data_IF_895699281512
#
_entry.id   IF_895699281512
#
_cell.length_a   1.000
_cell.length_b   1.000
_cell.length_c   1.000
_cell.angle_alpha   90.00
_cell.angle_beta   90.00
_cell.angle_gamma   90.00
#
_symmetry.space_group_name_H-M   'P 1'
#
loop_
_entity.id
_entity.type
_entity.pdbx_description
1 polymer ?
#
# COMPACT_ATOMS: atom_id res chain seq x y z
N UNK A 1 -23.56 -2.19 11.71
CA UNK A 1 -22.64 -2.98 11.43
C UNK A 1 -22.01 -3.03 12.67
N UNK A 2 -21.48 -4.33 12.80
CA UNK A 2 -20.85 -4.44 14.05
C UNK A 2 -19.64 -4.14 13.66
N UNK A 3 -18.71 -3.41 14.44
CA UNK A 3 -17.09 -2.74 13.91
C UNK A 3 -16.39 -3.58 13.80
N UNK A 4 -15.38 -3.06 13.17
CA UNK A 4 -14.22 -3.90 12.61
C UNK A 4 -13.16 -3.32 13.25
N UNK A 5 -12.16 -4.66 13.86
CA UNK A 5 -10.91 -4.41 14.47
C UNK A 5 -10.00 -4.48 13.60
N UNK A 6 -8.87 -3.42 13.40
CA UNK A 6 -7.49 -3.95 12.93
C UNK A 6 -6.58 -3.73 12.60
N UNK A 7 -5.28 -3.96 12.77
CA UNK A 7 -4.18 -3.60 12.83
C UNK A 7 -3.66 -3.09 11.30
N UNK A 8 -2.32 -2.58 11.44
CA UNK A 8 -1.87 -1.63 10.54
C UNK A 8 -0.27 -2.12 11.09
N UNK A 9 -0.08 -3.25 9.46
CA UNK A 9 1.86 -3.03 9.91
C UNK A 9 2.81 -1.78 8.87
N UNK A 10 3.14 -1.16 9.44
CA UNK A 10 4.34 -0.30 8.88
C UNK A 10 3.72 1.12 9.19
N UNK A 11 3.88 2.05 9.85
CA UNK A 11 3.22 3.60 10.42
C UNK A 11 4.31 4.64 9.46
N UNK A 12 4.99 4.00 8.35
CA UNK A 12 5.27 5.03 7.60
C UNK A 12 3.90 5.76 6.54
N UNK A 13 4.72 6.61 5.48
CA UNK A 13 3.28 7.25 4.98
C UNK A 13 2.03 6.98 4.68
N UNK A 14 2.09 5.87 3.85
CA UNK A 14 0.69 4.82 4.07
C UNK A 14 -0.33 4.91 5.36
N UNK A 15 0.28 3.91 6.07
CA UNK A 15 -0.02 3.59 7.26
C UNK A 15 -0.44 4.66 8.20
N UNK A 16 0.05 5.30 8.58
CA UNK A 16 -0.13 6.74 8.92
C UNK A 16 -1.40 7.26 8.36
N UNK A 17 -1.32 7.38 7.30
CA UNK A 17 -2.49 7.95 6.79
C UNK A 17 -3.95 6.76 6.51
N UNK A 18 -3.28 5.59 6.79
CA UNK A 18 -4.20 4.60 6.92
C UNK A 18 -5.33 4.45 8.72
N UNK A 19 -4.39 5.06 9.33
CA UNK A 19 -4.99 5.11 11.09
C UNK A 19 -5.41 6.75 11.00
N UNK A 20 -5.29 8.02 10.31
CA UNK A 20 -5.79 8.98 9.65
C UNK A 20 -7.25 9.07 9.19
N UNK A 21 -7.27 7.98 8.22
CA UNK A 21 -8.87 8.09 7.42
C UNK A 21 -9.88 7.22 7.94
N UNK A 22 -9.05 6.10 8.65
CA UNK A 22 -9.98 5.32 9.67
C UNK A 22 -10.99 6.21 10.97
N UNK A 23 -10.71 7.49 11.13
CA UNK A 23 -10.59 8.32 12.07
C UNK A 23 -12.27 8.44 11.71
N UNK A 24 -12.27 8.53 10.50
CA UNK A 24 -13.64 9.17 9.34
C UNK A 24 -14.53 8.05 9.16
N UNK A 25 -14.37 6.91 8.94
CA UNK A 25 -15.12 5.70 8.48
C UNK A 25 -15.62 4.59 9.64
N UNK A 26 -16.90 5.14 9.51
CA UNK A 26 -17.84 4.40 10.61
C UNK A 26 -17.57 2.63 10.61
N UNK A 27 -17.26 2.43 11.77
CA UNK A 27 -17.53 1.21 11.94
C UNK A 27 -16.02 0.33 12.34
N UNK A 28 -14.75 0.86 11.85
CA UNK A 28 -12.96 1.13 12.13
C UNK A 28 -13.02 0.98 13.14
N UNK A 29 -11.93 0.04 13.85
CA UNK A 29 -11.91 -0.08 15.01
C UNK A 29 -9.62 0.22 14.89
N UNK A 30 -9.19 0.88 14.73
CA UNK A 30 -7.66 0.33 14.56
C UNK A 30 -7.36 -0.20 16.10
N UNK A 31 -6.74 -1.38 16.16
CA UNK A 31 -6.48 -1.79 17.46
C UNK A 31 -4.95 -1.91 18.11
N UNK A 32 -4.59 -2.28 16.98
CA UNK A 32 -2.65 -2.63 16.59
C UNK A 32 -2.02 -1.50 15.96
N UNK A 33 -0.89 -1.13 15.88
CA UNK A 33 -0.21 -0.12 15.14
C UNK A 33 1.42 -0.70 15.09
N UNK A 34 2.16 -1.02 14.20
CA UNK A 34 3.82 -1.41 14.27
C UNK A 34 4.47 -0.94 13.28
N UNK A 35 5.83 -0.85 13.90
CA UNK A 35 6.69 -0.56 12.66
C UNK A 35 7.98 -0.71 13.31
N UNK A 36 9.14 -1.01 12.54
CA UNK A 36 10.64 -1.90 13.02
C UNK A 36 11.08 -1.34 14.06
N UNK A 37 10.53 -0.33 15.03
CA UNK A 37 10.89 -0.24 16.06
C UNK A 37 10.07 -0.82 17.21
N UNK A 38 8.67 -0.88 17.15
CA UNK A 38 8.08 -1.24 18.07
C UNK A 38 6.30 -1.51 17.80
N UNK A 39 5.66 -1.62 18.61
CA UNK A 39 4.14 -2.04 18.65
C UNK A 39 3.44 -1.11 19.71
N UNK A 40 2.26 -0.58 19.12
CA UNK A 40 0.99 -0.30 20.26
C UNK A 40 -0.22 -1.15 19.81
N UNK A 41 -0.97 -1.63 21.33
CA UNK A 41 -1.98 -2.30 20.95
C UNK A 41 -2.91 -1.50 22.37
N UNK A 42 -4.13 -1.51 21.82
CA UNK A 42 -5.23 -1.48 22.92
C UNK A 42 -6.62 -1.78 21.81
N UNK A 43 -6.21 -2.99 22.22
CA UNK A 43 -7.89 -3.73 22.05
C UNK A 43 -9.17 -2.78 22.35
N UNK A 44 -9.30 -1.63 22.72
CA UNK A 44 -10.46 -0.79 23.04
C UNK A 44 -10.56 0.29 21.72
N UNK A 45 -9.51 0.23 21.39
CA UNK A 45 -8.89 1.46 20.20
C UNK A 45 -8.07 2.05 20.47
N UNK A 46 -6.91 2.27 19.30
CA UNK A 46 -5.90 3.28 19.66
C UNK A 46 -6.16 4.35 19.65
N UNK A 47 -5.77 5.23 20.55
CA UNK A 47 -5.82 7.06 20.37
C UNK A 47 -4.87 7.20 19.05
N UNK A 48 -5.03 7.27 17.70
CA UNK A 48 -4.73 7.53 16.92
C UNK A 48 -4.52 8.97 17.06
N UNK A 49 -4.61 9.95 17.28
CA UNK A 49 -4.22 11.57 17.69
C UNK A 49 -3.26 11.43 18.09
N UNK A 50 -3.20 11.08 19.12
CA UNK A 50 -1.86 10.75 20.29
C UNK A 50 -0.60 10.04 19.49
N UNK A 51 -0.86 8.68 18.58
CA UNK A 51 -0.01 8.60 18.04
C UNK A 51 0.35 8.95 16.65
N UNK A 52 -0.35 9.32 16.30
CA UNK A 52 0.05 10.45 14.91
C UNK A 52 0.98 12.05 15.18
N UNK A 53 0.55 12.28 16.60
CA UNK A 53 1.52 13.21 17.16
C UNK A 53 2.61 12.96 17.42
N UNK A 54 2.63 11.82 18.52
CA UNK A 54 3.78 11.16 18.62
C UNK A 54 5.18 11.46 17.34
N UNK A 55 4.31 10.52 16.48
CA UNK A 55 5.25 10.00 15.63
C UNK A 55 5.74 10.97 14.20
N UNK A 56 5.01 12.69 14.36
CA UNK A 56 4.93 13.45 13.81
C UNK A 56 6.71 13.97 13.31
N UNK A 57 6.86 14.04 11.63
CA UNK A 57 8.31 13.88 11.75
C UNK A 57 9.54 13.02 11.73
N UNK A 58 9.54 12.03 13.27
CA UNK A 58 9.93 10.94 13.19
C UNK A 58 9.64 9.39 13.19
N UNK A 59 9.54 9.19 11.54
CA UNK A 59 9.10 7.34 11.56
C UNK A 59 9.94 6.69 11.27
N UNK A 60 9.86 5.91 11.41
CA UNK A 60 10.91 4.75 11.74
C UNK A 60 11.05 4.16 10.30
N UNK A 61 11.81 4.96 9.22
CA UNK A 61 12.14 4.42 8.16
C UNK A 61 12.75 5.32 7.48
N UNK A 62 14.26 4.54 6.34
CA UNK A 62 14.62 4.81 5.01
C UNK A 62 14.28 4.53 3.92
N UNK A 63 13.17 3.86 4.04
CA UNK A 63 12.84 3.43 2.34
C UNK A 63 13.12 2.79 1.88
N UNK A 64 14.60 1.87 2.95
CA UNK A 64 15.14 0.66 2.08
C UNK A 64 14.99 -0.73 2.00
N UNK A 65 13.34 -0.73 2.97
CA UNK A 65 13.21 -2.47 3.15
C UNK A 65 14.17 -3.55 3.76
N UNK A 66 14.59 -3.09 4.88
CA UNK A 66 15.66 -3.91 5.80
C UNK A 66 15.08 -4.80 6.24
N UNK A 67 15.03 -5.97 5.92
CA UNK A 67 14.58 -7.78 6.36
C UNK A 67 15.34 -8.83 6.19
N UNK A 68 16.27 -8.21 6.72
CA UNK A 68 17.34 -9.41 6.71
C UNK A 68 17.19 -9.89 7.90
N UNK A 69 16.28 -10.65 7.96
CA UNK A 69 16.06 -12.18 9.23
C UNK A 69 16.71 -11.67 10.37
N UNK A 70 16.13 -12.50 11.26
CA UNK A 70 16.59 -12.25 13.06
C UNK A 70 17.77 -11.35 12.99
N UNK A 71 18.96 -11.17 11.94
CA UNK A 71 20.01 -9.93 11.86
C UNK A 71 20.06 -8.60 11.14
N UNK A 72 18.91 -8.12 11.46
CA UNK A 72 19.52 -6.38 11.02
C UNK A 72 19.62 -5.95 12.81
N UNK A 73 20.71 -6.34 13.06
CA UNK A 73 21.92 -5.40 13.64
C UNK A 73 22.04 -4.10 13.43
N UNK A 74 21.43 -3.33 14.44
CA UNK A 74 21.61 -1.57 14.19
C UNK A 74 23.28 -1.35 13.47
N UNK A 75 23.54 -0.79 12.61
CA UNK A 75 24.30 0.60 12.48
C UNK A 75 24.60 1.22 13.43
N UNK A 76 25.84 1.29 14.31
CA UNK A 76 26.19 2.24 14.60
C UNK A 76 25.87 3.66 14.73
N UNK A 77 24.99 4.15 15.70
CA UNK A 77 24.58 5.94 15.53
C UNK A 77 26.01 6.87 15.65
N UNK A 78 25.96 7.72 14.61
CA UNK A 78 26.85 8.94 14.20
C UNK A 78 25.94 9.85 15.13
N UNK A 79 26.47 10.70 15.81
CA UNK A 79 25.78 11.61 16.87
C UNK A 79 25.49 13.02 15.55
N UNK A 80 24.74 13.12 15.86
CA UNK A 80 23.99 14.38 14.91
C UNK A 80 24.17 15.47 16.11
N UNK A 81 25.39 15.93 16.44
CA UNK A 81 25.68 17.44 17.23
C UNK A 81 24.35 19.04 16.00
N UNK A 82 23.86 19.37 16.90
CA UNK A 82 23.71 20.61 16.46
C UNK A 82 22.16 21.18 17.27
N UNK A 83 22.31 22.28 17.97
CA UNK A 83 21.38 22.62 18.88
C UNK A 83 20.27 23.43 17.92
N UNK A 84 19.18 23.53 18.43
CA UNK A 84 17.42 24.29 18.41
C UNK A 84 16.53 24.39 17.55
N UNK A 85 15.52 24.09 17.91
CA UNK A 85 14.07 23.44 16.36
C UNK A 85 13.85 22.43 16.57
N UNK A 86 12.67 21.42 17.39
CA UNK A 86 12.09 20.23 16.79
C UNK A 86 13.14 19.67 15.87
N UNK A 87 14.16 18.65 16.62
CA UNK A 87 15.15 17.84 16.48
C UNK A 87 13.98 16.70 15.92
N UNK A 88 13.85 15.82 14.69
CA UNK A 88 13.57 14.81 14.42
C UNK A 88 14.47 13.67 14.40
N UNK A 89 13.80 13.19 15.90
CA UNK A 89 15.25 12.32 16.02
C UNK A 89 15.53 11.04 14.81
N UNK A 90 16.45 10.10 14.81
CA UNK A 90 16.40 8.76 14.00
C UNK A 90 17.36 8.21 15.27
N UNK A 91 16.61 7.10 15.65
CA UNK A 91 16.93 6.27 16.68
C UNK A 91 16.24 5.59 17.37
N UNK A 92 16.31 4.92 18.72
CA UNK A 92 16.02 3.85 19.23
C UNK A 92 14.04 4.50 19.80
N UNK A 93 14.15 5.77 19.65
CA UNK A 93 12.63 6.72 20.20
C UNK A 93 11.97 7.06 18.91
N UNK A 94 12.15 6.46 17.70
CA UNK A 94 11.53 7.05 16.19
C UNK A 94 10.74 6.05 16.50
N UNK A 95 9.38 6.40 15.53
CA UNK A 95 8.19 5.87 14.91
C UNK A 95 7.33 5.30 16.21
N UNK A 96 6.85 4.24 16.28
CA UNK A 96 5.52 3.81 16.84
C UNK A 96 5.91 3.68 18.82
N UNK A 97 7.02 3.54 19.33
CA UNK A 97 7.69 3.84 20.45
C UNK A 97 7.94 5.41 21.20
N UNK A 98 7.51 6.18 20.28
CA UNK A 98 7.85 7.89 19.75
C UNK A 98 6.18 7.63 21.33
N UNK A 99 4.85 7.09 20.89
CA UNK A 99 3.62 7.11 21.62
C UNK A 99 3.70 6.48 22.60
N UNK A 100 3.20 7.32 23.55
CA UNK A 100 2.86 6.83 25.20
C UNK A 100 2.20 5.33 25.16
N UNK A 101 1.64 4.68 23.84
CA UNK A 101 0.94 3.83 23.67
C UNK A 101 2.29 2.81 23.23
N UNK A 102 2.87 3.46 22.80
CA UNK A 102 4.44 2.13 21.98
C UNK A 102 5.20 1.50 22.98
N UNK A 103 5.73 0.28 22.55
CA UNK A 103 6.24 -0.27 23.70
C UNK A 103 7.38 -1.22 22.32
N UNK A 104 8.74 -0.93 22.75
CA UNK A 104 9.81 -1.40 21.71
C UNK A 104 10.28 -2.59 21.88
N UNK A 105 10.29 -3.18 20.69
CA UNK A 105 10.28 -4.60 20.50
C UNK A 105 11.34 -4.90 19.02
N UNK A 106 12.14 -6.11 19.12
CA UNK A 106 12.62 -6.26 17.97
C UNK A 106 12.21 -7.28 16.95
N UNK A 107 10.56 -7.50 17.36
CA UNK A 107 9.83 -8.37 16.78
C UNK A 107 8.45 -8.09 16.26
N UNK A 108 7.77 -6.29 15.91
CA UNK A 108 7.10 -6.00 15.70
C UNK A 108 5.66 -6.69 15.03
N UNK A 109 5.71 -7.51 13.77
CA UNK A 109 4.69 -7.86 13.09
C UNK A 109 4.66 -9.27 14.26
N UNK A 110 6.03 -10.31 14.54
CA UNK A 110 5.30 -11.04 15.55
C UNK A 110 4.43 -11.15 17.26
N UNK A 111 4.30 -9.90 17.33
CA UNK A 111 4.03 -9.42 18.64
C UNK A 111 2.41 -9.15 17.88
N UNK A 112 2.03 -8.07 16.91
CA UNK A 112 0.80 -7.90 16.05
C UNK A 112 0.12 -9.59 15.73
N UNK A 113 0.64 -9.92 15.43
CA UNK A 113 0.69 -11.76 15.03
C UNK A 113 -0.18 -12.27 16.55
N UNK A 114 0.75 -12.55 17.52
CA UNK A 114 0.52 -12.63 18.97
C UNK A 114 -0.75 -12.05 19.02
N UNK A 115 -1.32 -10.70 19.05
CA UNK A 115 -2.24 -9.87 19.80
C UNK A 115 -3.79 -10.79 18.15
N UNK A 116 -3.60 -11.45 17.29
CA UNK A 116 -4.68 -11.08 16.12
C UNK A 116 -5.69 -11.58 16.78
N UNK A 117 -5.60 -12.95 17.38
CA UNK A 117 -7.44 -13.18 17.94
C UNK A 117 -8.43 -12.45 17.77
N UNK A 118 -8.19 -11.29 18.58
CA UNK A 118 -9.92 -10.50 18.44
C UNK A 118 -9.52 -9.34 16.78
N UNK A 119 -8.75 -9.39 16.35
CA UNK A 119 -8.81 -8.73 15.06
C UNK A 119 -9.01 -8.99 13.90
N UNK A 120 -10.46 -8.34 13.55
CA UNK A 120 -11.14 -8.79 11.82
C UNK A 120 -10.33 -8.68 10.96
N UNK A 121 -9.24 -7.53 11.16
CA UNK A 121 -8.42 -7.40 9.85
C UNK A 121 -6.89 -7.16 10.07
N UNK A 122 -6.08 -7.46 8.90
CA UNK A 122 -4.80 -6.91 9.12
C UNK A 122 -4.34 -5.96 7.54
N UNK A 123 -4.01 -4.92 8.00
CA UNK A 123 -3.90 -3.91 6.73
C UNK A 123 -2.18 -3.94 6.74
N UNK A 124 -1.12 -4.17 5.28
CA UNK A 124 -0.21 -4.28 5.37
C UNK A 124 0.47 -2.95 4.86
N UNK A 125 0.51 -1.68 5.34
CA UNK A 125 0.91 -0.68 4.45
C UNK A 125 2.97 -0.52 4.71
N UNK A 126 3.53 -2.21 4.51
CA UNK A 126 4.82 -2.04 4.40
C UNK A 126 5.40 -2.34 2.67
N UNK A 127 6.31 -1.29 2.32
CA UNK A 127 7.36 -1.21 1.30
C UNK A 127 7.69 -2.70 0.49
N UNK A 128 7.23 -3.31 -0.29
CA UNK A 128 7.58 -4.28 -1.19
C UNK A 128 8.81 -4.30 -2.04
N UNK A 129 10.09 -4.05 -0.91
CA UNK A 129 11.14 -4.03 -2.28
C UNK A 129 11.76 -5.33 -2.42
N UNK A 130 11.40 -6.22 -1.46
CA UNK A 130 12.09 -7.92 -2.15
C UNK A 130 10.37 -8.37 -2.14
N UNK A 131 10.38 -9.35 -3.39
CA UNK A 131 9.15 -9.61 -4.21
C UNK A 131 8.00 -10.26 -3.47
N UNK A 132 9.06 -11.20 -1.90
CA UNK A 132 8.49 -12.01 -1.28
C UNK A 132 7.86 -11.86 0.22
N UNK A 133 8.20 -10.64 0.35
CA UNK A 133 8.08 -10.28 1.67
C UNK A 133 6.69 -9.83 2.07
N UNK A 134 5.54 -9.45 1.50
CA UNK A 134 4.07 -9.53 1.78
C UNK A 134 3.84 -11.07 1.93
N UNK A 135 4.11 -11.80 0.83
CA UNK A 135 3.62 -13.52 0.66
C UNK A 135 4.34 -14.17 2.13
N UNK A 136 5.34 -13.76 2.46
CA UNK A 136 6.30 -14.29 3.60
C UNK A 136 5.41 -13.79 4.91
N UNK A 137 4.91 -12.03 5.39
CA UNK A 137 4.24 -12.13 6.38
C UNK A 137 2.62 -12.67 6.39
N UNK A 138 2.29 -13.40 5.16
CA UNK A 138 1.11 -13.62 4.93
C UNK A 138 1.16 -15.12 5.65
N UNK A 139 2.22 -15.88 5.24
CA UNK A 139 2.40 -17.26 5.83
C UNK A 139 2.82 -17.41 7.11
N UNK A 140 3.83 -16.18 7.63
CA UNK A 140 3.36 -16.39 9.52
C UNK A 140 2.34 -16.19 9.93
N UNK A 141 1.30 -15.47 9.35
CA UNK A 141 -0.04 -15.56 10.33
C UNK A 141 -1.52 -17.03 9.74
N UNK A 142 -0.69 -17.24 8.96
CA UNK A 142 -1.03 -19.08 8.72
C UNK A 142 -0.42 -20.07 9.67
N UNK A 143 0.69 -19.33 9.95
CA UNK A 143 1.40 -20.36 10.68
C UNK A 143 0.83 -20.36 11.99
N UNK A 144 0.49 -18.98 12.71
CA UNK A 144 0.04 -18.95 13.95
C UNK A 144 -1.51 -19.10 14.13
N UNK A 145 -1.66 -19.35 12.74
CA UNK A 145 -3.56 -19.86 13.14
C UNK A 145 -4.63 -18.94 13.03
N UNK A 146 -3.99 -17.64 12.34
CA UNK A 146 -4.93 -16.41 12.35
C UNK A 146 -6.28 -16.68 11.21
N UNK A 147 -7.07 -16.34 11.55
CA UNK A 147 -8.14 -16.14 10.38
C UNK A 147 -9.23 -15.57 10.59
N UNK A 148 -8.75 -14.38 9.09
CA UNK A 148 -9.25 -12.94 9.78
C UNK A 148 -9.29 -12.48 7.80
N UNK A 149 -8.69 -11.46 8.20
CA UNK A 149 -8.72 -10.66 6.46
C UNK A 149 -7.05 -10.26 6.48
N UNK A 150 -6.32 -10.26 5.45
CA UNK A 150 -5.22 -9.73 5.07
C UNK A 150 -5.39 -8.99 3.82
N UNK A 151 -5.10 -6.95 3.79
CA UNK A 151 -5.20 -6.39 3.22
C UNK A 151 -4.15 -5.71 2.81
N UNK A 152 -3.28 -5.66 1.19
CA UNK A 152 -2.11 -4.75 1.04
C UNK A 152 -2.11 -3.82 -0.12
N UNK A 153 -1.58 -3.06 0.05
CA UNK A 153 -1.76 -2.06 -1.37
C UNK A 153 -0.51 -2.01 -2.08
N UNK A 154 -0.06 -3.25 -2.48
CA UNK A 154 0.53 -3.70 -3.85
C UNK A 154 0.63 -3.18 -4.93
N UNK A 155 2.19 -2.59 -5.65
CA UNK A 155 1.80 -2.42 -7.28
C UNK A 155 2.30 -3.22 -8.09
N UNK A 156 3.09 -4.21 -7.67
CA UNK A 156 3.57 -5.22 -8.70
C UNK A 156 2.58 -6.40 -9.06
N UNK A 157 3.13 -6.74 -10.52
CA UNK A 157 2.16 -7.99 -10.74
C UNK A 157 2.57 -9.44 -10.04
N UNK A 158 4.02 -9.67 -10.38
CA UNK A 158 4.71 -10.18 -10.04
C UNK A 158 4.40 -11.26 -8.49
N UNK A 159 3.92 -10.25 -7.63
CA UNK A 159 3.44 -10.70 -6.29
C UNK A 159 2.57 -11.20 -6.02
N UNK A 160 1.33 -10.90 -6.96
CA UNK A 160 -0.08 -11.20 -7.38
C UNK A 160 0.23 -13.17 -7.38
N UNK A 161 0.90 -13.14 -8.62
CA UNK A 161 1.33 -14.72 -8.64
C UNK A 161 1.75 -15.51 -7.54
N UNK A 162 2.51 -15.02 -6.68
CA UNK A 162 2.82 -15.59 -5.86
C UNK A 162 1.85 -16.06 -4.79
N UNK A 163 0.80 -14.92 -4.46
CA UNK A 163 -0.61 -15.20 -3.55
C UNK A 163 -1.32 -15.91 -3.99
N UNK A 164 -1.32 -16.32 -5.36
CA UNK A 164 -2.77 -16.63 -6.27
C UNK A 164 -1.86 -18.41 -5.66
N UNK A 165 -0.52 -18.57 -5.84
CA UNK A 165 0.11 -20.01 -5.67
C UNK A 165 -0.34 -20.45 -4.02
N UNK A 166 -1.03 -19.13 -3.20
CA UNK A 166 -1.20 -19.66 -1.73
C UNK A 166 -2.69 -19.62 -1.57
N UNK A 167 -3.93 -19.45 -2.50
CA UNK A 167 -5.20 -19.57 -2.61
C UNK A 167 -5.74 -20.59 -1.33
N UNK A 168 -4.99 -21.52 -1.77
CA UNK A 168 -5.78 -23.07 -1.02
C UNK A 168 -5.59 -22.62 0.26
N UNK A 169 -3.76 -22.42 0.49
CA UNK A 169 -3.48 -22.63 1.95
C UNK A 169 -4.44 -21.18 2.56
N UNK A 170 -4.75 -20.37 2.15
CA UNK A 170 -5.17 -18.90 2.50
C UNK A 170 -6.97 -19.39 2.94
N UNK A 171 -7.85 -20.28 1.78
CA UNK A 171 -8.88 -20.47 2.44
C UNK A 171 -9.02 -21.93 3.14
N UNK A 172 -7.82 -22.45 3.74
CA UNK A 172 -7.75 -23.59 4.40
C UNK A 172 -7.53 -23.31 5.53
N UNK A 173 -6.65 -21.87 6.42
CA UNK A 173 -6.80 -21.61 6.96
C UNK A 173 -7.67 -20.32 7.57
N UNK A 174 -8.80 -20.04 6.59
CA UNK A 174 -9.87 -19.22 6.93
C UNK A 174 -9.13 -17.48 6.90
N UNK A 175 -8.50 -17.48 5.61
CA UNK A 175 -7.48 -15.59 5.84
C UNK A 175 -8.30 -15.71 4.12
N UNK A 176 -8.96 -14.34 4.22
CA UNK A 176 -9.36 -13.75 2.67
C UNK A 176 -8.43 -12.64 2.88
N UNK A 177 -7.74 -12.60 1.81
CA UNK A 177 -6.28 -11.85 1.34
C UNK A 177 -6.89 -10.89 -0.06
N UNK A 178 -6.80 -9.38 0.39
CA UNK A 178 -7.40 -8.87 -0.62
C UNK A 178 -5.71 -8.10 -1.12
N UNK A 179 -5.30 -8.31 -2.28
CA UNK A 179 -4.27 -8.06 -2.88
C UNK A 179 -4.30 -6.63 -4.10
N UNK A 180 -3.91 -5.61 -3.93
CA UNK A 180 -3.77 -4.35 -4.60
C UNK A 180 -4.80 -3.49 -4.79
N UNK A 181 -5.05 -3.26 -2.66
CA UNK A 181 -6.34 -2.45 -2.45
C UNK A 181 -6.03 -1.13 -2.74
N UNK A 182 -5.40 -0.25 -3.54
CA UNK A 182 -4.58 0.92 -3.34
C UNK A 182 -5.59 2.27 -4.29
N UNK A 183 -4.36 3.07 -4.64
CA UNK A 183 -5.17 3.49 -6.05
C UNK A 183 -5.45 2.86 -7.37
N UNK A 184 -4.06 2.47 -7.82
CA UNK A 184 -3.65 1.66 -8.41
C UNK A 184 -2.61 0.53 -8.36
N UNK A 185 -2.77 -0.61 -8.39
CA UNK A 185 -4.09 -1.40 -8.83
C UNK A 185 -5.08 -0.72 -7.26
N UNK A 186 -5.77 -0.70 -7.86
CA UNK A 186 -7.22 -0.61 -6.67
C UNK A 186 -8.22 0.00 -7.24
N UNK A 187 -8.15 1.23 -6.84
CA UNK A 187 -9.64 2.41 -7.27
C UNK A 187 -9.78 2.14 -8.70
N UNK A 188 -8.51 2.51 -9.64
CA UNK A 188 -8.59 2.24 -10.72
C UNK A 188 -8.93 0.79 -11.83
N UNK A 189 -8.46 -0.42 -10.90
CA UNK A 189 -8.55 -1.42 -11.50
C UNK A 189 -10.00 -1.53 -11.22
N UNK A 190 -11.14 -1.21 -10.25
CA UNK A 190 -12.13 -1.65 -9.99
C UNK A 190 -13.34 -0.74 -10.63
N UNK A 191 -12.07 0.25 -11.19
CA UNK A 191 -12.83 1.45 -12.00
C UNK A 191 -13.23 0.56 -13.84
N UNK A 192 -11.79 0.39 -13.92
CA UNK A 192 -11.81 -0.26 -15.18
C UNK A 192 -12.71 -1.41 -15.21
N UNK A 193 -12.67 -2.27 -14.03
CA UNK A 193 -13.57 -3.48 -14.47
C UNK A 193 -15.09 -3.04 -14.46
N UNK A 194 -15.99 -1.91 -14.00
CA UNK A 194 -16.93 -1.50 -13.89
C UNK A 194 -17.14 -1.11 -15.28
N UNK A 195 -16.01 -0.44 -16.05
CA UNK A 195 -16.21 0.52 -17.72
C UNK A 195 -16.31 -0.89 -18.41
N UNK A 196 -15.52 -1.97 -18.23
CA UNK A 196 -15.57 -2.93 -19.05
C UNK A 196 -16.84 -3.95 -19.29
N UNK A 197 -18.21 -3.69 -18.77
CA UNK A 197 -19.41 -4.42 -19.13
C UNK A 197 -19.86 -3.96 -20.17
N UNK A 198 -19.50 -2.43 -20.48
CA UNK A 198 -20.30 -2.01 -21.90
C UNK A 198 -19.71 -2.75 -23.22
N UNK A 199 -18.66 -3.41 -22.84
CA UNK A 199 -17.39 -4.06 -24.36
C UNK A 199 -18.29 -5.68 -24.42
N UNK A 200 -17.82 -6.19 -25.72
CA UNK A 200 -18.04 -7.29 -25.76
C UNK A 200 -16.85 -8.10 -25.77
N UNK A 201 -15.68 -6.80 -25.99
CA UNK A 201 -14.53 -7.27 -26.28
C UNK A 201 -13.59 -6.27 -25.34
N UNK A 202 -12.80 -6.15 -24.75
CA UNK A 202 -11.87 -5.26 -24.11
C UNK A 202 -10.93 -5.04 -25.42
N UNK A 203 -9.83 -4.18 -25.38
CA UNK A 203 -9.27 -3.88 -26.52
C UNK A 203 -7.55 -3.10 -25.90
N UNK A 204 -8.03 -2.81 -24.81
CA UNK A 204 -7.18 -1.57 -24.27
C UNK A 204 -7.47 -1.31 -22.85
N UNK A 205 -7.01 -1.10 -21.79
CA UNK A 205 -6.45 -0.25 -20.54
C UNK A 205 -5.76 0.45 -20.77
N UNK A 206 -5.87 1.67 -20.39
CA UNK A 206 -4.89 2.92 -19.87
C UNK A 206 -5.02 3.48 -18.55
N UNK A 207 -4.00 4.07 -17.88
CA UNK A 207 -4.15 4.34 -16.11
C UNK A 207 -2.88 5.00 -16.69
N UNK A 208 -3.27 6.05 -16.71
CA UNK A 208 -2.31 7.57 -16.52
C UNK A 208 -2.38 8.34 -14.95
N UNK A 209 -1.44 7.92 -14.13
CA UNK A 209 -1.51 8.96 -13.21
C UNK A 209 -0.65 10.01 -12.91
N UNK A 210 -1.20 10.43 -11.74
CA UNK A 210 -0.49 12.25 -11.58
C UNK A 210 -0.24 12.04 -9.80
N UNK A 211 1.03 12.48 -9.19
CA UNK A 211 1.20 12.37 -7.75
C UNK A 211 1.98 13.68 -7.61
N UNK A 212 1.50 14.75 -6.61
CA UNK A 212 2.25 15.60 -6.21
C UNK A 212 2.29 15.25 -4.68
N UNK A 213 3.61 15.10 -4.15
CA UNK A 213 3.71 14.66 -2.90
C UNK A 213 3.58 16.39 -1.68
N UNK A 214 2.11 16.04 -1.26
CA UNK A 214 1.67 17.15 0.19
C UNK A 214 2.63 17.06 1.18
N UNK A 215 3.05 15.71 1.33
CA UNK A 215 3.57 16.09 2.68
C UNK A 215 5.28 15.97 2.03
N UNK A 216 5.75 16.41 1.14
CA UNK A 216 7.44 16.19 0.57
C UNK A 216 7.69 14.97 0.77
N UNK A 217 9.03 14.67 -0.01
CA UNK A 217 10.20 14.38 -0.49
C UNK A 217 9.89 12.93 0.39
N UNK A 218 10.48 13.68 1.84
CA UNK A 218 11.15 12.90 2.88
C UNK A 218 10.03 12.33 3.43
N UNK A 219 8.73 12.07 3.69
CA UNK A 219 7.88 11.27 4.03
C UNK A 219 7.57 10.27 3.02
N UNK A 220 7.48 10.41 1.88
CA UNK A 220 7.62 9.26 1.07
C UNK A 220 8.80 8.59 0.31
N UNK A 221 9.96 9.16 0.87
CA UNK A 221 11.14 8.25 0.27
C UNK A 221 11.03 6.47 -0.08
N UNK A 222 9.82 6.26 0.57
CA UNK A 222 10.11 4.92 0.39
C UNK A 222 9.36 4.62 -1.25
N UNK A 223 8.12 4.95 -1.13
CA UNK A 223 7.47 5.01 -2.45
C UNK A 223 8.45 5.73 -3.64
N UNK A 224 9.01 7.11 -3.57
CA UNK A 224 9.43 7.74 -4.47
C UNK A 224 10.76 6.51 -4.97
N UNK A 225 11.32 5.60 -3.95
CA UNK A 225 12.17 5.07 -4.09
C UNK A 225 11.89 3.54 -5.21
N UNK A 226 10.82 3.18 -4.86
CA UNK A 226 9.64 2.21 -5.41
C UNK A 226 9.41 2.40 -6.91
N UNK A 227 9.14 3.78 -7.26
CA UNK A 227 8.85 4.24 -8.61
C UNK A 227 10.31 4.55 -9.04
N UNK A 228 11.43 4.92 -8.67
CA UNK A 228 12.65 5.10 -9.38
C UNK A 228 13.12 3.78 -10.19
N UNK A 229 12.49 2.73 -9.61
CA UNK A 229 12.83 1.25 -10.27
C UNK A 229 12.00 1.00 -11.35
N UNK A 230 11.07 1.72 -11.67
CA UNK A 230 10.77 1.87 -13.07
C UNK A 230 10.42 2.87 -14.16
N UNK A 231 12.09 3.83 -13.72
CA UNK A 231 12.75 4.34 -14.38
C UNK A 231 13.94 3.20 -15.65
N UNK A 232 14.05 4.28 -16.66
CA UNK A 232 14.83 3.47 -17.76
C UNK A 232 16.33 3.58 -16.90
N UNK A 233 16.57 2.25 -16.99
CA UNK A 233 18.28 2.04 -16.86
C UNK A 233 18.10 1.20 -14.75
N UNK A 234 16.99 1.64 -14.39
CA UNK A 234 16.78 0.95 -13.01
C UNK A 234 16.14 -0.02 -13.13
N UNK A 235 15.96 -0.83 -11.37
CA UNK A 235 15.35 -2.07 -11.13
C UNK A 235 14.71 -2.10 -9.08
N UNK A 236 14.61 -2.96 -9.39
CA UNK A 236 14.40 -3.25 -7.64
C UNK A 236 15.95 -2.63 -6.79
N UNK A 237 16.93 -3.57 -7.41
CA UNK A 237 18.18 -4.16 -7.01
C UNK A 237 18.88 -2.30 -6.91
N UNK A 238 18.93 -1.86 -7.83
CA UNK A 238 19.72 -0.81 -8.04
C UNK A 238 18.90 -0.11 -7.37
N UNK A 239 17.89 0.52 -7.12
CA UNK A 239 17.26 1.55 -6.61
C UNK A 239 16.98 1.68 -5.06
N UNK A 240 16.87 -0.09 -4.61
CA UNK A 240 17.43 -0.37 -3.48
C UNK A 240 18.49 0.05 -2.50
N UNK A 241 19.62 -0.13 -3.42
CA UNK A 241 21.23 0.14 -3.28
C UNK A 241 21.50 2.29 -3.02
N UNK A 242 20.58 2.61 -4.09
CA UNK A 242 20.66 4.20 -4.22
C UNK A 242 21.15 4.35 -2.58
N UNK A 243 22.01 5.50 -2.51
CA UNK A 243 21.83 6.61 -1.38
C UNK A 243 20.77 7.95 -1.49
N UNK A 244 20.89 8.62 -0.39
CA UNK A 244 20.22 9.93 -0.39
C UNK A 244 20.47 10.91 -0.99
N UNK A 245 22.25 11.19 -1.25
CA UNK A 245 22.35 12.01 -2.23
C UNK A 245 22.48 11.56 -3.78
N UNK A 246 22.62 9.89 -4.26
CA UNK A 246 22.24 9.40 -5.52
C UNK A 246 21.06 9.79 -5.73
N UNK A 247 19.93 9.76 -4.90
CA UNK A 247 18.30 9.97 -5.30
C UNK A 247 18.30 11.89 -5.49
N UNK A 248 18.90 12.38 -4.63
CA UNK A 248 18.89 13.95 -4.38
C UNK A 248 19.43 14.48 -6.50
N UNK A 249 20.70 13.90 -6.68
CA UNK A 249 20.92 13.78 -8.06
C UNK A 249 19.80 13.07 -9.24
N UNK A 250 19.64 12.72 -8.98
CA UNK A 250 18.73 11.76 -9.97
C UNK A 250 17.04 12.55 -9.74
N UNK A 251 17.07 13.18 -8.54
CA UNK A 251 15.52 14.29 -8.77
C UNK A 251 15.91 15.34 -9.47
N UNK A 252 17.06 15.78 -9.43
CA UNK A 252 17.75 16.95 -9.95
C UNK A 252 17.82 17.19 -11.17
N UNK A 253 18.24 15.83 -11.85
CA UNK A 253 18.66 15.82 -13.43
C UNK A 253 17.28 16.00 -14.56
N UNK A 254 16.20 15.66 -13.25
CA UNK A 254 14.65 15.01 -13.93
C UNK A 254 13.85 16.95 -13.73
N UNK A 255 14.27 17.92 -13.17
CA UNK A 255 14.12 18.72 -12.70
C UNK A 255 13.08 19.05 -11.38
N UNK A 256 12.75 17.84 -10.58
CA UNK A 256 11.68 17.71 -10.22
C UNK A 256 10.62 16.60 -10.05
N UNK A 257 11.02 16.31 -11.50
CA UNK A 257 9.55 15.78 -12.58
C UNK A 257 9.90 14.40 -12.95
N UNK A 258 9.63 13.21 -12.18
CA UNK A 258 9.90 11.62 -13.11
C UNK A 258 8.30 11.57 -13.32
N UNK A 259 8.95 11.18 -14.66
CA UNK A 259 8.05 10.36 -15.63
C UNK A 259 8.10 8.86 -16.17
N UNK A 260 6.95 7.98 -16.10
CA UNK A 260 7.00 6.43 -15.85
C UNK A 260 5.64 6.30 -17.24
N UNK A 261 6.57 5.30 -17.92
CA UNK A 261 6.06 4.43 -18.85
C UNK A 261 5.79 3.14 -18.91
N UNK A 262 5.09 2.70 -19.01
CA UNK A 262 5.28 0.76 -19.54
C UNK A 262 5.66 0.36 -17.98
N UNK A 263 4.94 0.92 -16.99
CA UNK A 263 5.81 -0.05 -15.63
C UNK A 263 4.88 -1.32 -15.03
N UNK A 264 5.88 -1.97 -14.89
CA UNK A 264 5.15 -2.99 -14.15
C UNK A 264 4.30 -2.40 -12.97
N UNK A 265 2.91 -3.47 -13.32
CA UNK A 265 1.81 -2.87 -12.50
C UNK A 265 0.84 -4.34 -12.26
N UNK A 266 0.32 -4.63 -11.27
CA UNK A 266 -0.75 -5.65 -11.42
C UNK A 266 -2.21 -5.31 -11.59
N UNK A 267 -2.24 -4.35 -12.10
CA UNK A 267 -3.61 -3.97 -12.89
C UNK A 267 -3.83 -4.62 -13.83
N UNK A 268 -2.40 -5.49 -14.65
CA UNK A 268 -2.52 -6.48 -15.11
C UNK A 268 -2.96 -8.07 -15.50
N UNK A 269 -2.37 -8.24 -14.39
CA UNK A 269 -2.89 -9.96 -13.73
C UNK A 269 -4.55 -9.67 -12.97
N UNK A 270 -4.57 -8.49 -12.52
CA UNK A 270 -5.96 -8.60 -11.45
C UNK A 270 -7.10 -8.56 -12.76
N UNK A 271 -6.84 -7.76 -14.01
CA UNK A 271 -8.04 -7.52 -14.90
C UNK A 271 -7.91 -8.96 -16.10
N UNK A 272 -6.94 -9.36 -15.93
CA UNK A 272 -6.46 -10.74 -16.70
C UNK A 272 -7.48 -11.94 -15.86
N UNK A 273 -6.88 -11.83 -14.73
CA UNK A 273 -7.68 -12.87 -13.73
C UNK A 273 -9.22 -12.78 -13.53
N UNK A 274 -9.57 -11.71 -13.43
CA UNK A 274 -10.88 -11.15 -13.88
C UNK A 274 -11.90 -11.39 -15.13
N UNK A 275 -11.08 -11.82 -15.92
CA UNK A 275 -11.40 -12.56 -17.36
C UNK A 275 -11.70 -11.22 -18.80
N UNK A 276 -11.12 -10.37 -17.81
CA UNK A 276 -11.88 -8.67 -18.30
C UNK A 276 -10.72 -8.35 -20.16
N UNK A 277 -9.48 -8.50 -20.19
CA UNK A 277 -8.38 -8.06 -20.72
C UNK A 277 -7.75 -9.54 -20.60
N UNK A 278 -6.38 -9.55 -21.91
CA UNK A 278 -5.38 -9.95 -21.44
C UNK A 278 -4.26 -9.01 -20.74
N UNK A 279 -3.47 -9.73 -20.16
CA UNK A 279 -2.25 -8.35 -19.55
C UNK A 279 -1.74 -7.81 -20.25
N UNK A 280 -1.55 -8.24 -21.93
CA UNK A 280 -0.52 -7.32 -22.20
C UNK A 280 -1.35 -6.03 -23.02
N UNK A 281 -2.80 -5.86 -22.94
CA UNK A 281 -3.70 -4.97 -23.07
C UNK A 281 -3.50 -4.14 -22.21
N UNK A 282 -3.09 -4.18 -21.00
CA UNK A 282 -3.20 -3.44 -19.83
C UNK A 282 -1.62 -2.32 -19.82
N UNK A 283 -1.85 -0.97 -19.97
CA UNK A 283 -0.35 0.12 -19.86
C UNK A 283 -0.61 0.43 -18.57
N UNK A 284 0.23 0.85 -18.00
CA UNK A 284 0.50 1.97 -16.74
C UNK A 284 1.76 3.08 -16.44
N UNK A 285 1.16 4.31 -16.88
CA UNK A 285 2.08 4.92 -16.77
C UNK A 285 1.62 6.05 -15.87
N UNK A 286 2.80 7.05 -15.68
CA UNK A 286 2.56 8.94 -14.66
C UNK A 286 3.50 9.55 -14.85
N UNK A 287 3.19 10.61 -14.01
CA UNK A 287 3.92 11.66 -13.41
C UNK A 287 4.23 12.15 -12.17
N UNK A 288 5.53 11.56 -11.83
CA UNK A 288 5.63 11.89 -10.06
C UNK A 288 6.27 13.75 -10.05
N UNK A 289 5.74 14.30 -9.20
CA UNK A 289 6.58 15.56 -8.90
C UNK A 289 6.85 15.65 -7.43
N UNK A 290 8.01 15.29 -7.12
CA UNK A 290 8.72 15.34 -5.69
C UNK A 290 8.86 16.70 -5.36
N UNK A 291 8.58 17.95 -5.94
CA UNK A 291 8.87 19.57 -5.53
C UNK A 291 7.44 20.37 -5.24
N UNK A 292 6.36 19.53 -5.78
CA UNK A 292 5.08 20.22 -5.96
C UNK A 292 3.93 19.41 -5.36
N UNK A 293 2.95 19.98 -4.07
CA UNK A 293 1.58 18.97 -4.08
C UNK A 293 0.51 19.03 -4.67
N UNK A 294 0.61 19.61 -5.95
CA UNK A 294 -0.16 19.75 -7.08
C UNK A 294 -0.07 18.91 -7.82
N UNK A 295 -0.68 18.02 -8.16
CA UNK A 295 -0.83 16.94 -9.31
C UNK A 295 -0.53 17.52 -10.48
N UNK A 296 1.04 16.90 -11.02
CA UNK A 296 1.58 17.48 -12.18
C UNK A 296 0.42 16.93 -13.17
N UNK A 297 -0.72 15.95 -13.56
CA UNK A 297 -1.48 15.65 -14.54
C UNK A 297 -3.13 15.01 -13.67
N UNK A 298 -3.93 15.23 -13.86
CA UNK A 298 -5.02 14.27 -13.68
C UNK A 298 -5.26 12.79 -13.85
N UNK A 299 -4.98 11.82 -12.77
CA UNK A 299 -5.26 10.33 -12.72
C UNK A 299 -6.40 10.09 -13.06
N UNK A 300 -6.74 8.89 -14.28
CA UNK A 300 -7.15 8.43 -15.27
C UNK A 300 -7.44 6.95 -15.16
N UNK A 301 -8.12 6.58 -15.65
CA UNK A 301 -8.11 4.99 -16.53
C UNK A 301 -9.06 5.01 -17.56
N UNK A 302 -8.93 4.47 -18.63
CA UNK A 302 -9.50 4.56 -20.04
C UNK A 302 -9.55 3.32 -20.31
N UNK A 303 -10.79 2.82 -20.51
CA UNK A 303 -10.99 1.17 -21.26
C UNK A 303 -11.60 1.30 -22.82
N UNK A 304 -10.88 1.06 -23.53
CA UNK A 304 -11.40 1.00 -25.05
C UNK A 304 -11.53 -0.28 -25.62
N UNK A 305 -12.68 -0.27 -26.03
CA UNK A 305 -13.18 -2.04 -26.35
C UNK A 305 -14.16 -1.54 -27.36
N UNK A 306 -14.95 -3.09 -28.10
CA UNK A 306 -15.69 -2.70 -29.27
C UNK A 306 -17.00 -3.34 -28.03
N UNK A 307 -18.33 -2.51 -28.82
CA UNK A 307 -19.23 -3.00 -28.44
C UNK A 307 -20.53 -3.79 -28.95
N UNK A 308 -21.75 -4.18 -27.96
CA UNK A 308 -22.31 -5.31 -29.02
C UNK A 308 -23.06 -4.67 -30.37
N UNK A 309 -22.90 -4.00 -30.33
CA UNK A 309 -23.29 -3.15 -31.87
C UNK A 309 -22.15 -2.92 -32.65
N UNK A 310 -20.96 -3.36 -32.28
CA UNK A 310 -19.90 -3.49 -32.98
C UNK A 310 -19.19 -2.05 -33.36
N UNK A 311 -19.34 -1.08 -32.70
CA UNK A 311 -18.83 0.14 -32.45
C UNK A 311 -17.58 0.07 -31.64
N UNK A 312 -16.40 0.87 -31.78
CA UNK A 312 -15.38 0.79 -30.59
C UNK A 312 -15.42 2.00 -30.12
N UNK A 313 -15.50 1.70 -28.62
CA UNK A 313 -15.51 3.39 -28.11
C UNK A 313 -14.77 3.16 -26.78
N UNK A 314 -14.65 4.12 -25.92
CA UNK A 314 -13.82 4.46 -24.95
C UNK A 314 -14.58 4.92 -23.66
N UNK A 315 -14.62 4.48 -22.69
CA UNK A 315 -14.75 4.83 -20.89
C UNK A 315 -13.78 5.21 -20.11
N UNK A 316 -14.32 6.44 -20.06
CA UNK A 316 -12.97 7.17 -18.84
C UNK A 316 -13.22 7.64 -17.26
N UNK A 317 -12.84 7.10 -16.41
CA UNK A 317 -12.71 7.05 -15.26
C UNK A 317 -12.03 8.52 -14.50
N UNK A 318 -11.79 9.54 -13.96
CA UNK A 318 -10.88 10.45 -13.28
C UNK A 318 -10.99 10.55 -12.50
N UNK A 319 -9.85 10.59 -11.47
CA UNK A 319 -9.82 11.24 -9.86
C UNK A 319 -9.83 12.84 -10.45
N UNK A 320 -10.81 13.73 -8.74
CA UNK A 320 -10.47 14.94 -8.98
C UNK A 320 -8.61 15.16 -8.31
N UNK A 321 -7.86 16.62 -8.97
CA UNK A 321 -6.85 16.76 -8.72
C UNK A 321 -6.65 17.16 -7.27
N UNK A 322 -7.89 17.61 -6.74
CA UNK A 322 -7.86 17.64 -4.99
C UNK A 322 -7.85 16.52 -4.35
N UNK A 323 -7.65 15.07 -4.81
CA UNK A 323 -7.74 14.15 -4.40
C UNK A 323 -6.23 13.84 -3.98
N UNK A 324 -5.37 13.63 -3.21
CA UNK A 324 -4.47 13.41 -3.03
C UNK A 324 -4.28 11.75 -2.90
N UNK A 325 -3.02 11.02 -3.67
CA UNK A 325 -2.67 9.92 -3.73
C UNK A 325 -2.65 9.30 -2.24
N UNK A 326 -2.83 9.67 -1.12
CA UNK A 326 -3.09 9.34 0.20
C UNK A 326 -4.45 8.85 0.72
N UNK A 327 -5.40 9.99 -0.09
CA UNK A 327 -6.92 9.70 0.16
C UNK A 327 -6.77 8.84 -1.04
N UNK A 328 -6.46 8.46 -2.20
CA UNK A 328 -6.58 7.76 -3.45
C UNK A 328 -6.45 6.38 -3.06
N UNK A 329 -5.14 5.90 -1.85
CA UNK A 329 -4.95 4.38 -1.32
C UNK A 329 -5.82 3.76 -0.44
N UNK A 330 -5.50 5.16 0.08
CA UNK A 330 -6.05 4.39 1.73
C UNK A 330 -7.46 4.70 2.02
N UNK A 331 -8.51 4.89 1.30
CA UNK A 331 -9.98 5.09 1.59
C UNK A 331 -10.15 3.97 0.71
N UNK A 332 -9.75 3.46 -0.46
CA UNK A 332 -10.19 2.24 -1.10
C UNK A 332 -9.42 1.04 -0.25
N UNK A 333 -8.22 1.26 0.12
CA UNK A 333 -7.89 -0.24 1.32
C UNK A 333 -9.14 0.07 2.05
N UNK A 334 -9.12 0.66 3.22
CA UNK A 334 -10.57 0.67 4.33
C UNK A 334 -11.66 -0.07 3.21
N UNK A 335 -12.20 0.66 2.24
CA UNK A 335 -13.30 0.41 1.65
C UNK A 335 -13.10 -1.65 1.37
N UNK A 336 -12.20 -1.67 0.72
CA UNK A 336 -11.78 -3.48 0.47
C UNK A 336 -11.47 -4.27 1.63
N UNK A 337 -10.88 -3.65 2.82
CA UNK A 337 -10.98 -4.40 4.01
C UNK A 337 -12.16 -4.40 4.14
N UNK A 338 -12.99 -3.58 4.45
CA UNK A 338 -14.58 -4.05 4.97
C UNK A 338 -15.37 -4.89 3.94
N UNK A 339 -15.16 -5.29 2.71
CA UNK A 339 -15.60 -5.89 1.42
C UNK A 339 -14.80 -7.27 2.14
N UNK A 340 -13.36 -7.79 2.25
CA UNK A 340 -12.80 -8.56 2.97
C UNK A 340 -13.90 -9.08 3.58
N UNK A 341 -13.88 -8.57 5.44
CA UNK A 341 -14.46 -8.67 6.59
C UNK A 341 -15.99 -8.84 6.16
N UNK A 342 -16.78 -8.87 5.33
CA UNK A 342 -17.64 -9.14 4.82
C UNK A 342 -18.29 -10.68 4.23
N UNK A 343 -16.83 -10.93 3.46
CA UNK A 343 -16.71 -12.50 2.89
C UNK A 343 -16.38 -13.24 3.86
N UNK A 344 -15.27 -13.08 4.61
CA UNK A 344 -14.55 -13.79 5.62
C UNK A 344 -15.78 -14.01 6.68
N UNK A 345 -16.74 -13.03 7.11
CA UNK A 345 -17.57 -13.66 7.97
C UNK A 345 -19.04 -14.24 7.26
N UNK A 346 -19.11 -14.78 5.78
CA UNK A 346 -19.81 -15.60 5.21
C UNK A 346 -19.11 -17.28 4.70
N UNK A 347 -17.84 -16.97 4.89
CA UNK A 347 -17.08 -18.41 5.23
C UNK A 347 -16.17 -18.49 3.26
N UNK A 348 -16.17 -17.22 3.09
CA UNK A 348 -15.90 -16.92 1.41
C UNK A 348 -14.53 -16.35 1.40
N UNK A 349 -13.46 -17.49 2.51
CA UNK A 349 -11.83 -17.24 1.94
C UNK A 349 -11.32 -17.12 1.00
N UNK A 350 -10.05 -16.99 0.44
CA UNK A 350 -9.26 -16.99 -0.65
C UNK A 350 -8.48 -15.86 -0.83
N UNK A 351 -7.89 -15.65 -1.86
CA UNK A 351 -7.33 -14.40 -2.94
C UNK A 351 -8.50 -13.43 -3.59
N UNK A 352 -8.08 -12.18 -3.37
CA UNK A 352 -9.28 -11.29 -4.17
C UNK A 352 -8.62 -10.36 -4.48
N UNK A 353 -9.18 -9.44 -5.56
CA UNK A 353 -8.21 -8.29 -6.21
C UNK A 353 -9.98 -7.28 -6.22
N UNK A 354 -9.31 -5.98 -6.75
CA UNK A 354 -10.38 -4.89 -6.75
C UNK A 354 -11.00 -4.91 -8.12
N UNK A 355 -10.94 -6.60 -8.88
CA UNK A 355 -11.34 -6.35 -10.17
C UNK A 355 -12.70 -7.60 -9.72
N UNK A 356 -12.35 -8.01 -8.87
CA UNK A 356 -13.67 -9.08 -8.29
C UNK A 356 -14.37 -9.02 -6.72
N UNK A 357 -13.82 -7.75 -6.33
CA UNK A 357 -14.56 -6.94 -5.29
C UNK A 357 -15.18 -5.52 -5.48
N UNK A 358 -16.43 -5.01 -4.69
CA UNK A 358 -17.15 -3.88 -4.61
C UNK A 358 -16.66 -3.53 -3.69
N UNK A 359 -16.04 -2.54 -3.29
CA UNK A 359 -15.67 -1.73 -1.87
C UNK A 359 -16.66 -0.94 -0.80
N UNK A 360 -16.69 -1.07 0.40
CA UNK A 360 -17.95 -0.25 1.15
C UNK A 360 -17.24 0.74 1.63
N UNK A 361 -18.57 1.66 1.30
CA UNK A 361 -17.67 3.06 2.38
C UNK A 361 -18.00 2.89 3.36
#
# INVERSE_FOLDING_TARGET
MTEITFAVLGTGGIGRRTLEVSQHADGLVPVAACDRNGIAVDHNGLDVDELLAATEGNVAGDGRGDTAGPDATTDGGVEASGTGGGVKQTGDGAGVVASEQGEPTDTPIDDVIAESEPIDAVLIALPNLEHDFIPRIADRFVDAGYAGVLVDVLKRSRVIDMLDERAETFEDAGITFVCGAGATPGLLTGAAALAAQSFVEVQEVDIWWGVGLKSGYEDNRGTVREDIAHLDGYDVETARSLSKDEIEELVEEHDGVLEFHDMEHADDVLLERAGICDADDVSVGGILDVRSDEKPTTTTVSVTGTTFDGETATNTFQLDDDTSMAANVNGPALGYMKAGVMRHRVGDDGVYGPAELMPRF
#
